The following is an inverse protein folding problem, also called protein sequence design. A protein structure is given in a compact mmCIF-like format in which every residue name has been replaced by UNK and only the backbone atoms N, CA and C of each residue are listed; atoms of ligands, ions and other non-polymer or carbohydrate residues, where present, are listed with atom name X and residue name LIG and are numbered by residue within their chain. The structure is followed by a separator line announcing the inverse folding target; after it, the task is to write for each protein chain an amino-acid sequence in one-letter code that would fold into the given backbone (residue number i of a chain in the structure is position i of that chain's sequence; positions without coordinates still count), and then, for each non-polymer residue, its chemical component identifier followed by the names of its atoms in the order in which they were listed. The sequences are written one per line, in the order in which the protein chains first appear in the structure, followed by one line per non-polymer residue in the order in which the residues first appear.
data_IF_268978105366
#
_entry.id   IF_268978105366
#
_cell.length_a   1.000
_cell.length_b   1.000
_cell.length_c   1.000
_cell.angle_alpha   90.00
_cell.angle_beta   90.00
_cell.angle_gamma   90.00
#
_symmetry.space_group_name_H-M   'P 1'
#
loop_
_entity.id
_entity.type
_entity.pdbx_description
1 polymer ?
#
# COMPACT_ATOMS: atom_id res chain seq x y z
N UNK A 1 -35.31 11.64 -13.58
CA UNK A 1 -34.94 10.75 -13.38
C UNK A 1 -34.92 10.06 -12.28
N UNK A 2 -35.39 8.38 -11.89
CA UNK A 2 -35.66 7.96 -10.91
C UNK A 2 -34.18 7.20 -10.56
N UNK A 3 -33.92 8.09 -9.48
CA UNK A 3 -32.36 7.71 -9.07
C UNK A 3 -32.88 6.41 -7.87
N UNK A 4 -32.35 5.02 -9.00
CA UNK A 4 -32.55 3.56 -8.82
C UNK A 4 -31.86 2.90 -7.41
N UNK A 5 -32.99 2.28 -6.41
CA UNK A 5 -32.32 1.84 -5.20
C UNK A 5 -30.88 0.61 -6.01
N UNK A 6 -30.84 -0.04 -6.81
CA UNK A 6 -29.79 -0.77 -7.13
C UNK A 6 -28.76 -0.23 -7.67
N UNK A 7 -28.52 0.93 -8.29
CA UNK A 7 -27.51 1.68 -8.62
C UNK A 7 -27.15 2.16 -6.76
N UNK A 8 -27.41 2.60 -5.46
CA UNK A 8 -27.16 2.93 -4.29
C UNK A 8 -26.18 1.67 -4.02
N UNK A 9 -26.96 -0.01 -3.65
CA UNK A 9 -26.41 -0.39 -3.44
C UNK A 9 -24.75 -1.03 -4.07
N UNK A 10 -24.89 -0.87 -5.30
CA UNK A 10 -23.53 -0.95 -6.08
C UNK A 10 -22.38 -0.26 -5.57
N UNK A 11 -22.63 1.17 -5.42
CA UNK A 11 -21.81 1.98 -4.95
C UNK A 11 -21.36 2.01 -3.92
N UNK A 12 -22.41 1.45 -2.75
CA UNK A 12 -21.80 1.51 -1.26
C UNK A 12 -21.37 0.22 -0.89
N UNK A 13 -21.68 -0.88 -1.91
CA UNK A 13 -20.93 -2.34 -1.81
C UNK A 13 -19.46 -2.02 -1.98
N UNK A 14 -18.95 -1.40 -3.28
CA UNK A 14 -17.35 -0.85 -3.65
C UNK A 14 -16.88 0.38 -3.15
N UNK A 15 -17.75 1.20 -2.30
CA UNK A 15 -17.30 2.27 -1.08
C UNK A 15 -16.58 0.91 0.29
N UNK A 16 -17.60 0.00 0.35
CA UNK A 16 -17.39 -0.58 1.18
C UNK A 16 -16.26 -1.82 1.46
N UNK A 17 -15.98 -2.15 0.13
CA UNK A 17 -14.68 -2.58 -0.24
C UNK A 17 -13.22 -2.12 -0.76
N UNK A 18 -13.63 -0.76 -0.85
CA UNK A 18 -12.60 0.29 -0.99
C UNK A 18 -11.95 0.35 0.42
N UNK A 19 -12.97 0.91 1.52
CA UNK A 19 -12.35 1.01 2.84
C UNK A 19 -11.98 -0.01 3.41
N UNK A 20 -12.30 -1.14 3.24
CA UNK A 20 -11.80 -2.24 3.61
C UNK A 20 -10.39 -2.55 3.41
N UNK A 21 -10.06 -2.25 1.82
CA UNK A 21 -8.27 -2.51 1.94
C UNK A 21 -7.86 -1.27 2.30
N UNK A 22 -8.32 0.16 2.24
CA UNK A 22 -7.32 0.66 3.26
C UNK A 22 -6.96 0.55 4.02
N UNK A 23 -8.23 0.04 5.11
CA UNK A 23 -7.88 -0.22 6.30
C UNK A 23 -7.04 -2.13 6.47
N UNK A 24 -7.23 -2.85 5.64
CA UNK A 24 -5.98 -3.75 5.46
C UNK A 24 -4.88 -2.89 5.62
N UNK A 25 -4.88 -2.17 4.46
CA UNK A 25 -2.97 -1.37 4.07
C UNK A 25 -2.77 -0.68 5.25
N UNK A 26 -3.24 -0.01 6.13
CA UNK A 26 -2.87 0.76 7.50
C UNK A 26 -2.97 -0.45 8.19
N UNK A 27 -3.53 -1.44 8.87
CA UNK A 27 -3.69 -2.40 9.46
C UNK A 27 -2.11 -3.33 9.44
N UNK A 28 -1.59 -3.30 8.28
CA UNK A 28 -1.05 -4.09 8.07
C UNK A 28 0.81 -3.38 7.00
N UNK A 29 0.71 -1.69 7.96
CA UNK A 29 1.58 -0.84 7.61
C UNK A 29 3.16 -0.91 7.61
N UNK A 30 3.28 -1.64 8.48
CA UNK A 30 4.60 -2.34 9.12
C UNK A 30 5.36 -3.11 8.25
N UNK A 31 4.71 -4.23 7.96
CA UNK A 31 4.68 -5.62 6.93
C UNK A 31 5.24 -4.77 5.53
N UNK A 32 4.31 -4.15 5.29
CA UNK A 32 4.99 -3.31 3.52
C UNK A 32 5.74 -2.57 3.77
N UNK A 33 6.22 -1.95 4.98
CA UNK A 33 7.49 -0.81 4.90
C UNK A 33 8.70 -1.86 5.05
N UNK A 34 8.32 -2.65 6.05
CA UNK A 34 9.37 -3.93 5.99
C UNK A 34 9.67 -4.42 4.79
N UNK A 35 8.47 -4.89 4.15
CA UNK A 35 8.96 -5.80 2.28
C UNK A 35 9.82 -4.58 1.62
N UNK A 36 9.15 -3.51 1.62
CA UNK A 36 10.01 -2.05 0.51
C UNK A 36 11.45 -2.35 1.09
N UNK A 37 11.44 -2.22 2.56
CA UNK A 37 12.77 -2.09 2.98
C UNK A 37 13.66 -3.12 2.48
N UNK A 38 13.29 -4.08 2.54
CA UNK A 38 14.01 -5.68 2.25
C UNK A 38 14.19 -5.69 0.69
N UNK A 39 13.57 -4.95 -0.26
CA UNK A 39 13.64 -5.36 -1.71
C UNK A 39 15.23 -4.83 -2.27
N UNK A 40 16.16 -4.17 -1.26
CA UNK A 40 17.27 -3.98 -1.37
C UNK A 40 18.28 -4.41 -0.28
N UNK A 41 19.19 -4.61 -0.70
CA UNK A 41 20.60 -5.42 0.47
C UNK A 41 20.14 -4.08 1.49
N UNK A 42 19.98 -4.26 2.76
CA UNK A 42 19.33 -3.10 3.85
C UNK A 42 20.32 -3.64 4.94
N UNK A 43 20.51 -2.30 5.53
CA UNK A 43 21.39 -2.56 7.47
C UNK A 43 20.08 -2.03 8.09
N UNK A 44 19.88 -3.35 9.03
CA UNK A 44 18.74 -2.51 10.21
C UNK A 44 19.33 -2.48 11.62
N UNK A 45 19.42 -1.05 12.46
CA UNK A 45 19.98 -0.72 13.42
C UNK A 45 19.35 -0.38 14.04
N UNK A 46 19.33 -0.74 15.43
CA UNK A 46 18.48 -0.48 16.09
C UNK A 46 18.94 0.76 17.22
N UNK A 47 17.96 2.08 17.48
CA UNK A 47 18.86 2.83 17.60
C UNK A 47 17.63 3.62 18.75
N UNK A 48 17.72 3.11 20.20
CA UNK A 48 16.60 3.33 21.03
C UNK A 48 15.39 2.45 21.26
N UNK A 49 14.21 2.73 21.12
CA UNK A 49 13.05 2.27 20.70
C UNK A 49 13.00 1.85 19.21
N UNK A 50 13.55 2.68 18.10
CA UNK A 50 13.61 2.54 16.75
C UNK A 50 14.15 1.24 16.12
N UNK A 51 13.72 0.90 14.94
CA UNK A 51 14.84 0.01 14.09
C UNK A 51 15.15 1.26 12.95
N UNK A 52 16.31 1.85 12.63
CA UNK A 52 16.64 2.39 11.17
C UNK A 52 16.65 1.49 9.95
N UNK A 53 16.48 1.18 9.01
CA UNK A 53 16.59 1.05 7.95
C UNK A 53 17.72 1.78 6.96
N UNK A 54 19.08 1.60 6.78
CA UNK A 54 19.76 1.54 5.69
C UNK A 54 19.65 0.97 4.68
N UNK A 55 19.27 1.75 3.32
CA UNK A 55 19.14 1.00 2.01
C UNK A 55 20.67 1.01 1.44
N UNK A 56 21.19 -0.16 0.04
CA UNK A 56 22.53 -0.29 -0.35
C UNK A 56 23.44 -0.11 0.42
N UNK A 57 23.49 -1.30 1.58
CA UNK A 57 24.41 -1.21 2.21
C UNK A 57 25.37 -2.69 1.76
N UNK A 58 26.96 -2.43 2.56
CA UNK A 58 27.49 -3.76 2.22
C UNK A 58 27.48 -3.85 3.98
N UNK A 59 28.14 -5.61 3.48
CA UNK A 59 28.17 -6.25 5.09
C UNK A 59 29.01 -5.62 5.85
N UNK A 60 30.40 -5.07 5.50
CA UNK A 60 31.07 -4.42 6.23
C UNK A 60 30.45 -2.38 6.91
N UNK A 61 30.06 -1.78 5.72
CA UNK A 61 29.00 -1.01 6.34
C UNK A 61 28.32 -0.84 7.43
N UNK A 62 27.79 -2.34 7.10
CA UNK A 62 26.36 -2.28 8.38
C UNK A 62 26.91 -2.91 9.77
N UNK A 63 28.56 -3.65 9.63
CA UNK A 63 29.18 -4.11 10.84
C UNK A 63 29.59 -2.31 11.59
N UNK A 64 29.65 -1.57 10.61
CA UNK A 64 30.62 -0.87 10.89
C UNK A 64 29.14 0.74 12.11
N UNK A 65 27.95 0.07 11.71
CA UNK A 65 27.11 0.87 12.18
C UNK A 65 26.23 0.09 13.92
N UNK A 66 27.24 -0.79 13.98
CA UNK A 66 26.25 -1.72 14.59
C UNK A 66 25.18 -2.57 14.26
N UNK A 67 25.01 -2.54 13.62
CA UNK A 67 23.38 -3.07 12.40
C UNK A 67 23.67 -4.27 12.04
N UNK A 68 22.46 -4.78 12.05
CA UNK A 68 22.02 -5.92 11.02
C UNK A 68 21.47 -6.11 9.72
N UNK A 69 23.02 -6.72 9.07
CA UNK A 69 22.77 -7.22 7.64
C UNK A 69 21.29 -7.54 7.20
N UNK A 70 20.69 -7.66 6.46
CA UNK A 70 19.66 -8.20 5.57
C UNK A 70 19.75 -8.56 4.34
N UNK A 71 20.03 -9.25 3.59
CA UNK A 71 20.09 -9.32 2.21
C UNK A 71 18.72 -8.78 1.27
N UNK A 72 18.80 -8.01 0.64
CA UNK A 72 17.53 -7.93 -0.29
C UNK A 72 17.16 -9.05 -1.01
N UNK A 73 15.94 -9.41 -1.11
CA UNK A 73 15.01 -10.17 -2.08
C UNK A 73 14.05 -9.28 -3.16
N UNK A 74 15.12 -8.72 -4.40
CA UNK A 74 14.18 -7.98 -5.59
C UNK A 74 13.04 -8.18 -5.41
N UNK A 75 12.02 -9.27 -5.80
CA UNK A 75 11.15 -9.85 -5.84
C UNK A 75 10.11 -9.54 -4.87
N UNK A 76 10.10 -9.09 -3.86
CA UNK A 76 9.25 -8.53 -2.63
C UNK A 76 8.83 -7.31 -3.19
N UNK A 77 9.41 -6.88 -4.40
CA UNK A 77 8.86 -5.40 -4.97
C UNK A 77 7.44 -5.62 -5.11
N UNK A 78 7.31 -6.83 -5.88
CA UNK A 78 5.85 -7.07 -6.73
C UNK A 78 4.50 -7.18 -5.20
N UNK A 79 4.92 -6.97 -3.95
CA UNK A 79 3.97 -7.35 -3.14
C UNK A 79 3.21 -5.84 -2.94
N UNK A 80 4.12 -4.72 -2.38
CA UNK A 80 3.31 -3.09 -2.58
C UNK A 80 3.11 -2.84 -3.88
N UNK A 81 4.01 -3.38 -5.11
CA UNK A 81 2.92 -2.81 -6.36
C UNK A 81 1.33 -3.48 -6.66
N UNK A 82 1.43 -5.00 -6.39
CA UNK A 82 0.22 -5.24 -6.38
C UNK A 82 -0.80 -4.79 -5.94
N UNK A 83 -0.52 -4.58 -4.36
CA UNK A 83 -1.56 -3.65 -3.33
C UNK A 83 -1.82 -2.52 -4.13
N UNK A 84 -1.12 -1.72 -3.99
CA UNK A 84 -0.83 -0.85 -4.58
C UNK A 84 -2.30 -0.43 -6.26
N UNK A 85 -1.83 -1.39 -6.83
CA UNK A 85 -2.38 -1.40 -8.42
C UNK A 85 -4.30 -1.84 -7.77
N UNK A 86 -4.29 -2.78 -7.27
CA UNK A 86 -5.52 -3.31 -6.59
C UNK A 86 -6.14 -2.36 -5.63
N UNK A 87 -5.77 -1.50 -5.02
CA UNK A 87 -6.21 -0.25 -3.96
C UNK A 87 -6.90 0.85 -5.01
N UNK A 88 -5.83 0.60 -6.18
CA UNK A 88 -6.57 1.93 -7.47
C UNK A 88 -7.52 1.95 -8.07
N UNK A 89 -7.80 0.27 -8.55
CA UNK A 89 -9.00 -0.01 -9.53
C UNK A 89 -9.99 -0.09 -8.29
N UNK A 90 -9.89 -0.52 -7.39
CA UNK A 90 -10.88 -0.84 -6.78
C UNK A 90 -11.00 0.72 -5.98
N UNK A 91 -10.66 1.67 -5.77
CA UNK A 91 -10.87 3.04 -5.17
C UNK A 91 -11.31 3.61 -6.61
N UNK A 92 -10.95 3.73 -7.95
CA UNK A 92 -11.40 4.44 -8.82
C UNK A 92 -12.79 3.81 -9.07
N UNK A 93 -13.30 2.42 -9.28
CA UNK A 93 -14.40 1.79 -9.36
C UNK A 93 -15.50 2.63 -8.74
N UNK A 94 -14.91 2.64 -6.98
CA UNK A 94 -16.20 3.00 -6.14
C UNK A 94 -16.14 4.44 -6.43
N UNK A 95 -14.85 5.83 -6.87
CA UNK A 95 -15.30 6.95 -6.99
C UNK A 95 -16.33 7.45 -7.86
N UNK A 96 -15.86 6.59 -9.42
CA UNK A 96 -16.58 6.42 -10.21
C UNK A 96 -17.93 6.33 -9.95
N UNK A 97 -18.50 5.42 -9.42
CA UNK A 97 -19.79 5.07 -8.82
C UNK A 97 -20.67 6.20 -7.92
N UNK A 98 -19.79 6.76 -6.84
CA UNK A 98 -19.94 7.68 -6.68
C UNK A 98 -20.29 9.54 -7.18
N UNK A 99 -19.45 9.56 -8.13
CA UNK A 99 -19.27 10.47 -8.90
C UNK A 99 -20.63 10.47 -9.76
N UNK A 100 -21.32 9.46 -10.51
CA UNK A 100 -22.39 8.86 -11.21
C UNK A 100 -23.23 9.70 -10.26
N UNK A 101 -23.19 8.59 -9.47
CA UNK A 101 -24.41 9.33 -8.24
C UNK A 101 -24.68 10.43 -8.02
N UNK A 102 -23.64 11.05 -7.66
CA UNK A 102 -23.63 12.91 -7.78
C UNK A 102 -24.37 13.63 -8.95
N UNK A 103 -24.18 13.10 -10.27
CA UNK A 103 -24.70 13.42 -11.41
C UNK A 103 -23.76 14.10 -12.35
N UNK A 104 -22.15 13.95 -11.34
CA UNK A 104 -20.79 14.58 -11.58
C UNK A 104 -20.33 13.31 -12.90
N UNK A 105 -20.07 13.83 -13.89
CA UNK A 105 -19.22 12.95 -15.17
C UNK A 105 -18.09 13.79 -16.04
N UNK A 106 -17.11 13.14 -15.14
CA UNK A 106 -15.69 13.63 -16.57
C UNK A 106 -16.57 13.71 -17.89
N UNK A 107 -16.33 14.86 -18.67
CA UNK A 107 -15.99 15.31 -19.94
C UNK A 107 -15.31 14.30 -21.36
N UNK A 108 -16.29 13.42 -21.68
CA UNK A 108 -15.64 12.45 -22.87
C UNK A 108 -14.97 13.33 -23.93
#
# INVERSE_FOLDING_TARGET
MTRSRAGLGKTLFWGGISALFYFGLFYYAEEFLHLAHTTQDACAVTEGMDTLYYNKTTPDLCVAKGGSFIKGTWWFVFAPIAVAFTLSFVHGVATGLFWDRLGMKAKK
#
